data_IF_742284616354
#
_entry.id   IF_742284616354
#
_cell.length_a   1.000
_cell.length_b   1.000
_cell.length_c   1.000
_cell.angle_alpha   90.00
_cell.angle_beta   90.00
_cell.angle_gamma   90.00
#
_symmetry.space_group_name_H-M   'P 1'
#
loop_
_entity.id
_entity.type
_entity.pdbx_description
1 polymer ?
#
# COMPACT_ATOMS: atom_id res chain seq x y z
N UNK A 1 -18.61 -36.48 -12.54
CA UNK A 1 -18.67 -35.47 -12.34
C UNK A 1 -17.99 -34.25 -13.57
N UNK A 2 -17.79 -34.48 -14.36
CA UNK A 2 -16.88 -34.09 -15.71
C UNK A 2 -17.92 -33.11 -16.54
N UNK A 3 -18.93 -32.89 -16.42
CA UNK A 3 -19.83 -32.24 -17.33
C UNK A 3 -20.06 -30.80 -17.44
N UNK A 4 -19.70 -30.62 -16.13
CA UNK A 4 -20.16 -28.40 -15.57
C UNK A 4 -18.80 -27.87 -16.11
N UNK A 5 -17.60 -28.38 -16.52
CA UNK A 5 -16.92 -27.38 -16.81
C UNK A 5 -16.77 -27.27 -18.13
N UNK A 6 -17.25 -27.59 -19.18
CA UNK A 6 -17.17 -27.41 -20.95
C UNK A 6 -18.47 -26.72 -21.34
N UNK A 7 -19.65 -26.25 -20.27
CA UNK A 7 -20.54 -25.22 -20.42
C UNK A 7 -20.00 -23.66 -20.29
N UNK A 8 -19.27 -24.03 -19.03
CA UNK A 8 -18.70 -22.02 -18.78
C UNK A 8 -17.39 -21.49 -19.61
N UNK A 9 -16.93 -22.89 -20.39
CA UNK A 9 -15.80 -22.50 -21.76
C UNK A 9 -16.81 -21.99 -23.15
N UNK A 10 -17.52 -22.53 -23.15
CA UNK A 10 -18.76 -22.39 -24.41
C UNK A 10 -19.17 -21.57 -24.22
N UNK A 11 -19.98 -20.68 -23.02
CA UNK A 11 -19.72 -18.78 -22.77
C UNK A 11 -19.09 -18.00 -22.69
N UNK A 12 -17.69 -18.33 -23.05
CA UNK A 12 -17.27 -16.69 -22.86
C UNK A 12 -17.33 -16.49 -23.81
N UNK A 13 -17.78 -15.03 -24.32
CA UNK A 13 -18.49 -13.99 -25.32
C UNK A 13 -16.75 -14.25 -26.13
N UNK A 14 -16.80 -14.70 -27.19
CA UNK A 14 -15.84 -14.38 -27.98
C UNK A 14 -16.24 -12.69 -28.76
N UNK A 15 -17.08 -12.21 -28.56
CA UNK A 15 -17.70 -10.78 -28.25
C UNK A 15 -16.32 -9.38 -27.78
N UNK A 16 -15.75 -9.85 -26.63
CA UNK A 16 -14.75 -8.76 -25.95
C UNK A 16 -14.09 -9.00 -26.37
N UNK A 17 -12.78 -10.25 -27.04
CA UNK A 17 -11.28 -10.21 -27.89
C UNK A 17 -11.25 -8.79 -28.58
N UNK A 18 -12.33 -8.15 -29.10
CA UNK A 18 -12.27 -7.22 -29.92
C UNK A 18 -12.54 -6.02 -29.73
N UNK A 19 -12.98 -5.37 -28.75
CA UNK A 19 -13.62 -4.29 -28.19
C UNK A 19 -13.06 -3.11 -26.99
N UNK A 20 -11.86 -3.77 -26.08
CA UNK A 20 -11.41 -3.21 -24.86
C UNK A 20 -10.30 -2.35 -26.05
N UNK A 21 -10.42 -1.33 -26.19
CA UNK A 21 -9.28 -0.16 -26.62
C UNK A 21 -9.10 1.05 -25.59
N UNK A 22 -7.62 1.11 -25.59
CA UNK A 22 -7.24 2.13 -25.03
C UNK A 22 -8.28 3.37 -24.64
N UNK A 23 -8.77 4.22 -23.67
CA UNK A 23 -9.33 5.46 -24.48
C UNK A 23 -8.20 6.25 -24.51
N UNK A 24 -8.34 7.02 -25.81
CA UNK A 24 -7.73 8.33 -26.30
C UNK A 24 -7.89 9.70 -25.52
N UNK A 25 -8.90 9.56 -25.04
CA UNK A 25 -9.83 10.64 -24.30
C UNK A 25 -9.03 11.27 -22.50
N UNK A 26 -8.82 10.15 -22.01
CA UNK A 26 -7.68 10.36 -21.12
C UNK A 26 -6.56 10.87 -21.32
N UNK A 27 -6.11 11.85 -21.15
CA UNK A 27 -4.88 12.76 -21.18
C UNK A 27 -3.72 12.16 -20.27
N UNK A 28 -2.35 10.98 -20.51
CA UNK A 28 -0.99 11.01 -20.64
C UNK A 28 0.04 11.51 -20.85
N UNK A 29 -0.22 12.80 -21.31
CA UNK A 29 0.78 13.34 -22.09
C UNK A 29 2.10 13.90 -21.05
N UNK A 30 1.91 13.52 -20.08
CA UNK A 30 2.97 14.20 -19.25
C UNK A 30 3.54 12.92 -18.44
N UNK A 31 3.20 11.57 -19.16
CA UNK A 31 3.71 10.15 -18.62
C UNK A 31 4.79 9.52 -20.05
N UNK A 32 5.70 9.30 -19.61
CA UNK A 32 6.34 8.11 -20.72
C UNK A 32 5.89 6.71 -20.58
N UNK A 33 5.25 6.36 -20.11
CA UNK A 33 4.91 5.03 -20.34
C UNK A 33 3.10 5.34 -19.63
N UNK A 34 2.53 4.82 -20.51
CA UNK A 34 0.94 5.74 -20.41
C UNK A 34 0.61 4.13 -19.58
N UNK A 35 -0.43 4.57 -18.55
CA UNK A 35 -1.14 3.32 -18.20
C UNK A 35 -2.41 3.00 -18.86
N UNK A 36 -2.18 1.45 -18.39
CA UNK A 36 -3.42 0.63 -19.22
C UNK A 36 -4.81 0.72 -18.86
N UNK A 37 -5.64 1.62 -19.70
CA UNK A 37 -7.43 1.98 -19.10
C UNK A 37 -7.84 1.10 -19.99
N UNK A 38 -7.98 0.04 -20.82
CA UNK A 38 -8.43 -0.75 -21.59
C UNK A 38 -9.74 -1.63 -20.36
N UNK A 39 -10.87 -1.21 -20.57
CA UNK A 39 -11.96 -2.42 -19.91
C UNK A 39 -11.67 -4.01 -20.35
N UNK A 40 -10.40 -4.30 -19.68
CA UNK A 40 -10.57 -6.16 -20.16
C UNK A 40 -10.91 -6.68 -19.52
N UNK A 41 -11.54 -6.29 -18.20
CA UNK A 41 -12.56 -7.31 -17.53
C UNK A 41 -12.13 -8.49 -16.68
N UNK A 42 -12.89 -9.35 -16.23
CA UNK A 42 -12.23 -10.44 -15.97
C UNK A 42 -11.38 -11.29 -16.97
N UNK A 43 -10.33 -12.22 -16.08
CA UNK A 43 -9.75 -12.93 -16.64
C UNK A 43 -9.65 -14.69 -16.47
N UNK A 44 -9.77 -15.26 -17.31
CA UNK A 44 -9.94 -16.89 -17.33
C UNK A 44 -8.46 -17.44 -16.96
N UNK A 45 -7.31 -16.75 -16.90
CA UNK A 45 -5.80 -16.87 -16.84
C UNK A 45 -6.06 -16.60 -15.47
N UNK A 46 -4.99 -17.96 -14.95
CA UNK A 46 -5.02 -18.36 -13.67
C UNK A 46 -3.28 -17.68 -13.49
N UNK A 47 -2.90 -17.32 -12.25
CA UNK A 47 -1.35 -17.40 -12.30
C UNK A 47 -0.47 -18.38 -11.68
N UNK A 48 0.03 -18.47 -12.06
CA UNK A 48 1.08 -20.12 -12.43
C UNK A 48 2.06 -19.72 -10.83
N UNK A 49 1.84 -20.62 -10.71
CA UNK A 49 2.98 -20.72 -8.73
C UNK A 49 4.09 -21.67 -9.73
N UNK A 50 5.36 -21.44 -9.63
CA UNK A 50 6.84 -21.52 -9.99
C UNK A 50 7.64 -21.15 -9.33
N UNK A 51 9.15 -21.35 -9.75
CA UNK A 51 10.31 -21.34 -8.65
C UNK A 51 10.59 -19.87 -9.33
N UNK A 52 10.57 -19.17 -10.03
CA UNK A 52 10.98 -18.10 -10.65
C UNK A 52 10.89 -16.87 -9.51
N UNK A 53 9.26 -16.80 -8.68
CA UNK A 53 8.83 -16.41 -8.18
C UNK A 53 8.88 -16.67 -6.36
N UNK A 54 9.39 -16.29 -5.51
CA UNK A 54 9.58 -16.86 -4.44
C UNK A 54 8.53 -16.86 -3.89
N UNK A 55 8.62 -18.63 -2.69
CA UNK A 55 7.78 -18.25 -1.56
C UNK A 55 8.69 -17.66 -0.33
N UNK A 56 7.64 -16.85 0.48
CA UNK A 56 8.01 -16.48 1.47
C UNK A 56 8.54 -17.61 2.91
N UNK A 57 9.37 -17.54 3.74
CA UNK A 57 9.62 -18.42 5.00
C UNK A 57 7.85 -18.43 5.34
N UNK A 58 7.13 -17.98 5.39
CA UNK A 58 5.27 -18.21 6.12
C UNK A 58 4.44 -19.30 4.77
N UNK A 59 4.79 -19.08 3.50
CA UNK A 59 4.06 -19.80 2.88
C UNK A 59 3.69 -20.71 3.14
N UNK A 60 4.14 -21.57 3.51
CA UNK A 60 2.93 -23.20 3.47
C UNK A 60 2.86 -22.92 5.06
N UNK A 61 2.55 -21.96 5.87
CA UNK A 61 1.86 -21.86 6.95
C UNK A 61 0.55 -20.95 6.13
N UNK A 62 0.54 -19.97 5.09
CA UNK A 62 -0.03 -19.42 5.16
C UNK A 62 -1.38 -20.11 4.71
N UNK A 63 -0.89 -21.23 3.34
CA UNK A 63 -1.54 -22.07 3.18
C UNK A 63 -2.56 -23.48 3.87
N UNK A 64 -1.64 -23.76 4.81
CA UNK A 64 -2.39 -24.08 5.79
C UNK A 64 -2.95 -23.11 6.79
N UNK A 65 -3.11 -22.30 6.80
CA UNK A 65 -4.55 -21.30 7.50
C UNK A 65 -5.25 -20.80 6.61
N UNK A 66 -5.44 -21.22 4.89
CA UNK A 66 -6.45 -21.50 3.98
C UNK A 66 -6.47 -20.62 3.20
N UNK A 67 -5.24 -19.53 2.82
CA UNK A 67 -4.95 -19.05 1.77
C UNK A 67 -5.00 -19.69 0.46
N UNK A 68 -6.07 -19.41 -0.30
CA UNK A 68 -6.78 -19.82 -1.27
C UNK A 68 -6.47 -18.91 -2.75
N UNK A 69 -5.81 -17.80 -2.93
CA UNK A 69 -5.21 -16.56 -3.82
C UNK A 69 -4.40 -15.62 -3.42
N UNK A 70 -3.45 -15.38 -4.50
CA UNK A 70 -2.38 -14.73 -4.07
C UNK A 70 -1.83 -14.10 -5.14
N UNK A 71 -0.50 -12.95 -4.87
CA UNK A 71 -0.35 -11.76 -6.09
C UNK A 71 0.99 -12.33 -6.14
N UNK A 72 1.91 -11.05 -6.95
CA UNK A 72 3.01 -11.17 -6.61
C UNK A 72 3.93 -9.82 -5.86
N UNK A 73 4.19 -10.05 -5.09
CA UNK A 73 4.91 -8.39 -4.65
C UNK A 73 6.52 -8.72 -4.05
N UNK A 74 7.38 -7.79 -4.74
CA UNK A 74 9.15 -8.07 -4.46
C UNK A 74 9.49 -9.73 -5.02
N UNK A 75 9.18 -9.84 -6.00
CA UNK A 75 9.57 -11.18 -6.41
C UNK A 75 8.82 -12.32 -5.36
N UNK A 76 8.03 -12.02 -4.89
CA UNK A 76 7.41 -13.49 -3.71
C UNK A 76 5.75 -13.50 -4.04
N UNK A 77 5.63 -14.52 -3.39
CA UNK A 77 4.31 -14.80 -3.56
C UNK A 77 3.36 -14.39 -2.25
N UNK A 78 2.42 -13.41 -2.69
CA UNK A 78 1.62 -12.53 -1.73
C UNK A 78 0.33 -12.67 -1.27
N UNK A 79 -0.20 -13.53 -0.49
CA UNK A 79 -1.36 -13.83 -0.21
C UNK A 79 -2.86 -12.60 0.07
N UNK A 80 -3.80 -12.95 -0.65
CA UNK A 80 -4.62 -11.91 -0.99
C UNK A 80 -6.08 -12.46 -0.90
N UNK A 81 -6.23 -13.70 0.04
CA UNK A 81 -7.53 -14.00 0.29
C UNK A 81 -7.28 -15.50 1.36
N UNK A 82 -7.60 -15.56 2.33
CA UNK A 82 -8.04 -16.52 3.17
C UNK A 82 -10.03 -16.91 3.64
N UNK A 83 -10.93 -16.24 3.24
CA UNK A 83 -12.05 -16.79 3.08
C UNK A 83 -12.75 -16.34 1.71
N UNK A 84 -12.65 -17.68 1.29
CA UNK A 84 -13.60 -17.91 -0.54
C UNK A 84 -14.75 -16.75 -0.29
N UNK A 85 -15.05 -16.36 -1.76
CA UNK A 85 -16.37 -15.26 -1.91
C UNK A 85 -18.42 -15.91 -1.19
N UNK A 86 -18.08 -17.45 -1.95
CA UNK A 86 -19.26 -18.48 -1.16
C UNK A 86 -19.52 -18.02 0.58
N UNK A 87 -18.31 -17.65 1.49
CA UNK A 87 -18.01 -18.25 2.24
C UNK A 87 -17.82 -16.61 3.41
N UNK A 88 -18.69 -15.92 1.96
CA UNK A 88 -17.96 -14.53 2.93
C UNK A 88 -17.37 -13.42 2.54
N UNK A 89 -16.47 -14.60 1.89
CA UNK A 89 -15.31 -13.52 1.05
C UNK A 89 -14.84 -12.08 1.71
N UNK A 90 -13.66 -11.24 1.39
CA UNK A 90 -12.93 -10.37 1.65
C UNK A 90 -13.85 -9.31 3.01
N UNK A 91 -14.76 -9.09 3.03
CA UNK A 91 -15.74 -8.54 3.77
C UNK A 91 -15.87 -9.43 5.22
N UNK A 92 -15.69 -10.71 5.71
CA UNK A 92 -15.41 -11.38 6.45
C UNK A 92 -14.27 -11.49 6.96
N UNK A 93 -13.31 -11.07 6.28
CA UNK A 93 -11.68 -10.96 6.96
C UNK A 93 -11.82 -9.20 7.38
N UNK A 94 -13.22 -8.57 6.94
CA UNK A 94 -12.83 -7.37 7.10
C UNK A 94 -13.24 -6.67 8.52
N UNK A 95 -14.64 -7.69 8.85
CA UNK A 95 -14.98 -8.26 10.18
C UNK A 95 -14.23 -8.25 11.25
N UNK A 96 -13.00 -9.79 11.06
CA UNK A 96 -12.65 -10.17 12.14
C UNK A 96 -11.33 -9.07 12.63
N UNK A 97 -11.01 -8.19 11.14
CA UNK A 97 -9.99 -7.05 11.62
C UNK A 97 -10.72 -5.88 12.54
N UNK A 98 -11.83 -5.79 12.22
CA UNK A 98 -12.78 -4.18 13.16
C UNK A 98 -13.12 -4.46 14.54
N UNK A 99 -13.31 -6.08 14.37
CA UNK A 99 -13.88 -6.12 15.95
C UNK A 99 -13.01 -7.17 16.86
N UNK A 100 -11.81 -7.49 15.79
CA UNK A 100 -10.75 -8.39 17.14
C UNK A 100 -9.50 -8.23 16.73
N UNK A 101 -8.97 -9.34 16.28
CA UNK A 101 -7.23 -9.40 15.93
C UNK A 101 -7.05 -9.79 14.81
N UNK A 102 -5.97 -9.53 14.20
CA UNK A 102 -5.63 -10.45 13.20
C UNK A 102 -4.10 -10.39 12.81
N UNK A 103 -3.69 -11.99 12.36
CA UNK A 103 -2.65 -11.80 11.78
C UNK A 103 -2.29 -11.78 10.35
N UNK A 104 -1.10 -11.25 9.39
CA UNK A 104 -0.64 -11.31 8.55
C UNK A 104 0.36 -11.88 7.66
N UNK A 105 0.31 -12.54 6.93
CA UNK A 105 1.85 -13.17 6.22
C UNK A 105 1.95 -11.46 5.13
N UNK A 106 3.38 -10.72 5.86
CA UNK A 106 3.43 -9.75 5.14
C UNK A 106 5.13 -9.80 4.61
N UNK A 107 5.61 -11.30 4.84
CA UNK A 107 7.08 -11.61 4.58
C UNK A 107 7.55 -11.04 2.84
N UNK A 108 6.67 -10.89 2.17
CA UNK A 108 6.89 -9.88 1.00
C UNK A 108 7.37 -8.46 1.42
N UNK A 109 7.14 -7.58 1.94
CA UNK A 109 7.66 -6.78 2.32
C UNK A 109 8.86 -6.94 2.75
N UNK A 110 9.76 -6.93 2.22
CA UNK A 110 11.53 -7.34 2.08
C UNK A 110 12.15 -6.48 2.54
N UNK A 111 13.30 -7.08 3.63
CA UNK A 111 14.16 -5.95 4.25
C UNK A 111 15.18 -5.69 4.04
N UNK A 112 15.48 -4.23 2.96
CA UNK A 112 17.19 -3.83 2.71
C UNK A 112 17.65 -3.10 3.94
N UNK A 113 18.65 -3.87 4.17
CA UNK A 113 19.67 -3.59 5.05
C UNK A 113 20.63 -2.38 4.68
N UNK A 114 20.28 -1.01 5.26
CA UNK A 114 21.90 -0.08 4.97
C UNK A 114 22.61 -0.26 6.67
N UNK A 115 23.89 -0.63 6.14
CA UNK A 115 24.71 -0.50 7.52
C UNK A 115 25.97 -0.30 7.75
N UNK A 116 26.46 0.33 8.22
CA UNK A 116 28.02 0.95 8.35
C UNK A 116 28.33 2.70 8.75
N UNK A 117 29.26 2.67 8.17
CA UNK A 117 29.89 4.52 9.33
C UNK A 117 28.99 5.28 8.52
N UNK A 118 28.90 5.31 7.01
CA UNK A 118 28.18 6.15 6.46
C UNK A 118 26.70 6.41 6.34
N UNK A 119 25.64 5.32 7.19
CA UNK A 119 24.42 4.75 6.84
C UNK A 119 23.84 5.89 6.99
N UNK A 120 23.05 6.61 7.82
CA UNK A 120 22.92 7.63 8.42
C UNK A 120 23.07 8.70 6.99
N UNK A 121 24.10 8.84 7.03
CA UNK A 121 24.50 10.14 5.79
C UNK A 121 23.89 9.47 4.39
N UNK A 122 24.06 7.91 3.73
CA UNK A 122 23.46 7.40 2.45
C UNK A 122 22.20 7.48 2.60
N UNK A 123 21.64 7.05 3.82
CA UNK A 123 19.89 6.65 4.00
C UNK A 123 19.42 8.62 4.06
N UNK A 124 20.21 9.47 4.49
CA UNK A 124 19.90 10.67 3.73
C UNK A 124 19.88 11.02 2.77
N UNK A 125 20.62 10.80 2.03
CA UNK A 125 20.55 11.03 0.84
C UNK A 125 19.32 10.53 -0.62
N UNK A 126 19.25 9.11 -0.18
CA UNK A 126 18.24 8.45 -0.82
C UNK A 126 16.97 8.63 -0.42
N UNK A 127 16.39 8.90 1.08
CA UNK A 127 15.13 9.51 1.31
C UNK A 127 14.63 10.53 0.82
N UNK A 128 13.64 11.58 0.61
CA UNK A 128 13.26 13.23 0.69
C UNK A 128 13.85 13.75 2.25
N UNK A 129 13.08 12.66 3.63
CA UNK A 129 13.01 13.07 4.84
C UNK A 129 14.20 13.57 5.32
N UNK A 130 14.20 14.16 6.19
CA UNK A 130 15.77 14.26 6.92
C UNK A 130 15.83 13.17 8.18
N UNK A 131 17.21 12.00 7.71
CA UNK A 131 17.22 10.78 8.38
C UNK A 131 17.85 11.44 9.86
N UNK A 132 18.55 12.64 9.51
CA UNK A 132 18.89 12.85 11.04
C UNK A 132 18.43 13.05 12.09
N UNK A 133 16.99 13.57 12.10
CA UNK A 133 15.59 13.62 13.00
C UNK A 133 15.22 12.57 13.21
N UNK A 134 15.68 11.41 12.90
CA UNK A 134 14.92 10.12 12.84
C UNK A 134 16.29 9.33 14.00
N UNK A 135 15.86 9.28 14.79
CA UNK A 135 16.74 8.52 16.30
C UNK A 135 16.42 6.74 16.44
N UNK A 136 17.99 6.38 16.85
CA UNK A 136 17.70 4.94 16.94
C UNK A 136 16.40 4.36 17.49
N UNK A 137 15.76 2.85 17.28
CA UNK A 137 14.69 2.57 17.76
C UNK A 137 13.40 3.63 17.26
N UNK A 138 13.05 4.12 16.51
CA UNK A 138 12.33 4.43 15.25
C UNK A 138 12.38 4.49 14.19
N UNK A 139 11.11 4.52 14.11
CA UNK A 139 11.07 4.52 12.14
C UNK A 139 10.37 5.90 11.91
N UNK A 140 10.09 5.40 10.34
CA UNK A 140 8.81 6.30 9.66
C UNK A 140 8.66 5.84 8.36
N UNK A 141 7.54 6.39 7.74
CA UNK A 141 6.95 6.24 6.49
C UNK A 141 8.07 7.18 5.53
N UNK A 142 8.53 6.89 4.67
CA UNK A 142 9.28 7.63 4.16
C UNK A 142 9.19 7.58 2.35
N UNK A 143 9.53 8.17 1.59
CA UNK A 143 9.47 8.02 0.52
C UNK A 143 10.81 8.15 -0.33
N UNK A 144 11.41 7.29 -1.73
CA UNK A 144 12.29 7.66 -2.16
C UNK A 144 12.16 8.21 -3.61
N UNK A 145 13.03 8.83 -4.38
CA UNK A 145 12.27 9.57 -5.38
C UNK A 145 14.02 9.60 -6.50
N UNK A 146 13.06 9.19 -7.69
CA UNK A 146 14.44 9.51 -9.13
C UNK A 146 14.61 10.80 -8.97
N UNK A 147 15.33 11.00 -10.36
CA UNK A 147 15.75 12.57 -10.03
C UNK A 147 14.80 13.54 -10.98
N UNK A 148 14.06 12.75 -11.38
CA UNK A 148 12.94 13.60 -12.02
C UNK A 148 11.69 14.00 -11.02
N UNK A 149 12.09 13.51 -9.75
CA UNK A 149 11.58 13.45 -8.65
C UNK A 149 10.41 12.62 -8.13
N UNK A 150 10.06 11.73 -9.08
CA UNK A 150 8.60 10.32 -9.13
C UNK A 150 9.67 9.51 -8.22
N UNK A 151 8.14 9.17 -7.69
CA UNK A 151 8.33 7.97 -6.47
C UNK A 151 8.67 6.44 -6.87
N UNK A 152 9.84 6.22 -6.38
CA UNK A 152 10.56 4.89 -7.10
C UNK A 152 10.07 3.15 -5.91
N UNK A 153 9.56 4.44 -4.67
CA UNK A 153 9.46 3.24 -3.48
C UNK A 153 9.04 3.97 -2.48
N UNK A 154 8.00 3.49 -1.14
CA UNK A 154 7.88 4.53 0.05
C UNK A 154 7.62 3.55 0.93
N UNK A 155 8.52 3.04 1.69
CA UNK A 155 8.81 2.19 2.28
C UNK A 155 8.48 3.00 3.79
N UNK A 156 8.16 1.79 4.95
CA UNK A 156 8.78 2.40 5.98
C UNK A 156 10.29 1.95 6.92
N UNK A 157 10.66 3.12 6.57
CA UNK A 157 12.48 3.07 7.37
C UNK A 157 12.49 2.55 8.81
N UNK A 158 12.69 1.65 9.09
CA UNK A 158 13.42 1.61 10.84
C UNK A 158 14.97 2.02 11.11
N UNK A 159 15.47 2.71 12.29
CA UNK A 159 16.24 2.88 12.39
C UNK A 159 17.20 2.07 13.60
N UNK A 160 17.22 0.86 13.55
CA UNK A 160 17.26 -0.20 14.75
C UNK A 160 18.80 0.00 14.83
N UNK A 161 19.82 0.78 14.84
CA UNK A 161 21.15 0.92 15.71
C UNK A 161 21.38 2.52 15.19
N UNK A 162 22.34 2.71 15.66
CA UNK A 162 23.14 4.53 15.35
C UNK A 162 23.38 4.25 13.70
N UNK A 163 23.77 2.66 13.22
CA UNK A 163 24.27 3.35 12.08
C UNK A 163 23.83 1.54 11.28
N UNK A 164 22.74 1.38 11.48
CA UNK A 164 22.13 0.47 10.83
C UNK A 164 20.28 0.94 10.45
N UNK A 165 20.28 0.49 9.27
CA UNK A 165 18.76 1.19 9.05
C UNK A 165 18.19 -0.18 8.07
N UNK A 166 16.76 -0.73 8.28
CA UNK A 166 16.03 -1.76 7.53
C UNK A 166 15.18 -0.76 6.67
N UNK A 167 14.78 -0.83 5.41
CA UNK A 167 13.62 -0.45 4.82
C UNK A 167 12.64 -1.95 4.45
N UNK A 168 12.11 -1.76 5.28
CA UNK A 168 10.40 -2.44 5.05
C UNK A 168 9.75 -1.83 3.63
N UNK A 169 9.79 -2.61 2.15
CA UNK A 169 9.48 -2.08 1.01
C UNK A 169 8.25 -2.50 0.43
N UNK A 170 8.26 -1.21 -0.47
CA UNK A 170 6.94 -1.42 -1.30
C UNK A 170 7.54 -2.45 -2.63
N UNK A 171 6.53 -2.66 -3.55
CA UNK A 171 6.84 -3.59 -4.55
C UNK A 171 7.99 -2.96 -6.03
N UNK A 172 9.31 -2.60 -5.34
CA UNK A 172 9.92 -2.47 -6.36
C UNK A 172 11.58 -2.89 -6.14
N UNK A 173 12.75 -3.21 -6.67
CA UNK A 173 13.67 -3.87 -6.85
C UNK A 173 14.84 -2.40 -6.19
N UNK A 174 14.43 -2.10 -4.72
CA UNK A 174 14.91 -1.39 -3.81
C UNK A 174 16.67 -1.16 -3.83
N UNK A 175 17.04 -2.84 -3.28
CA UNK A 175 18.34 -2.72 -3.52
C UNK A 175 19.64 -2.78 -4.41
N UNK A 176 19.05 -2.87 -5.61
CA UNK A 176 19.73 -2.55 -6.74
C UNK A 176 19.80 -1.23 -7.30
N UNK A 177 18.44 -0.74 -6.81
CA UNK A 177 18.75 0.56 -6.77
C UNK A 177 19.82 1.48 -6.28
N UNK A 178 19.46 1.48 -5.03
CA UNK A 178 20.62 1.86 -3.87
C UNK A 178 21.94 1.44 -4.33
N UNK A 179 22.43 0.36 -4.25
CA UNK A 179 23.63 -0.43 -4.84
C UNK A 179 24.28 0.74 -5.92
N UNK A 180 23.14 0.39 -7.37
CA UNK A 180 23.63 1.44 -8.01
C UNK A 180 24.29 2.99 -7.85
N UNK A 181 23.28 3.59 -6.98
CA UNK A 181 23.38 5.15 -6.62
C UNK A 181 25.15 4.49 -6.06
N UNK A 182 25.22 4.07 -4.71
CA UNK A 182 26.34 3.55 -4.03
C UNK A 182 27.90 3.37 -5.03
N UNK A 183 27.51 2.97 -6.39
CA UNK A 183 28.31 2.73 -6.95
C UNK A 183 28.93 4.18 -7.32
N UNK A 184 28.21 5.35 -7.67
CA UNK A 184 29.10 6.68 -8.06
C UNK A 184 29.39 7.49 -6.66
N UNK A 185 29.26 7.11 -5.71
CA UNK A 185 28.91 8.20 -4.28
C UNK A 185 30.22 7.37 -3.67
N UNK A 186 30.47 6.11 -3.68
CA UNK A 186 31.37 5.56 -2.45
C UNK A 186 31.10 5.78 -1.07
N UNK A 187 29.86 5.87 -0.82
CA UNK A 187 29.55 5.94 0.75
C UNK A 187 30.09 4.02 1.38
N UNK A 188 30.77 4.43 2.83
CA UNK A 188 31.05 3.15 3.15
C UNK A 188 30.05 2.38 3.92
N UNK A 189 29.19 1.84 3.14
CA UNK A 189 28.14 1.19 3.73
C UNK A 189 27.90 -0.22 3.06
N UNK A 190 27.02 -1.66 3.68
CA UNK A 190 26.87 -2.47 3.18
C UNK A 190 24.93 -2.27 2.70
N UNK A 191 24.97 -2.44 1.64
CA UNK A 191 23.38 -2.84 1.44
C UNK A 191 23.05 -4.11 0.93
N UNK A 192 21.85 -4.63 1.90
CA UNK A 192 21.50 -6.01 1.25
C UNK A 192 20.24 -6.07 1.86
N UNK A 193 19.40 -6.93 1.17
CA UNK A 193 18.20 -7.92 1.82
C UNK A 193 18.79 -8.92 2.63
N UNK A 194 18.04 -8.85 3.86
CA UNK A 194 18.09 -9.42 5.09
C UNK A 194 16.97 -10.75 5.35
N UNK A 195 17.51 -11.54 5.78
CA UNK A 195 17.05 -12.82 6.17
C UNK A 195 15.41 -12.37 7.49
N UNK A 196 15.12 -11.28 6.96
CA UNK A 196 14.18 -10.94 8.35
C UNK A 196 12.25 -10.95 7.43
N UNK A 197 11.79 -11.59 8.25
CA UNK A 197 9.98 -11.72 7.75
C UNK A 197 9.38 -11.00 8.51
N UNK A 198 8.38 -9.39 8.18
CA UNK A 198 7.48 -9.20 9.24
C UNK A 198 6.04 -10.35 8.92
N UNK A 199 5.54 -10.21 9.94
CA UNK A 199 3.90 -10.39 10.47
C UNK A 199 3.23 -9.20 10.69
N UNK A 200 2.51 -9.03 10.30
CA UNK A 200 1.32 -7.73 10.95
C UNK A 200 0.34 -8.56 12.20
N UNK A 201 0.41 -7.72 13.27
CA UNK A 201 -0.74 -8.42 14.11
C UNK A 201 -1.91 -6.57 14.28
N UNK A 202 -2.86 -7.03 13.34
CA UNK A 202 -3.52 -5.74 13.45
C UNK A 202 -5.48 -6.30 13.90
N UNK A 203 -5.94 -4.50 14.34
CA UNK A 203 -7.29 -4.64 15.18
C UNK A 203 -7.31 -4.24 16.55
N UNK A 204 -8.07 -3.63 16.98
CA UNK A 204 -8.48 -3.55 17.84
C UNK A 204 -7.83 -4.40 19.18
N UNK A 205 -7.84 -5.58 19.10
CA UNK A 205 -7.37 -6.41 20.13
C UNK A 205 -5.81 -6.90 20.14
N UNK A 206 -4.91 -5.88 19.11
CA UNK A 206 -3.74 -6.18 18.65
C UNK A 206 -2.56 -5.94 19.96
N UNK A 207 -2.94 -4.59 21.11
CA UNK A 207 -2.34 -4.34 21.89
C UNK A 207 -2.29 -5.52 22.64
N UNK A 208 -3.86 -6.08 23.26
CA UNK A 208 -3.54 -7.07 24.53
C UNK A 208 -3.13 -8.13 24.11
N UNK A 209 -3.03 -8.69 22.86
CA UNK A 209 -2.32 -10.00 22.09
C UNK A 209 -0.98 -9.32 22.02
N UNK A 210 -0.49 -8.39 21.93
CA UNK A 210 0.99 -8.18 21.92
C UNK A 210 1.67 -8.14 22.94
N UNK A 211 0.87 -8.02 23.88
CA UNK A 211 1.38 -7.80 25.74
C UNK A 211 1.58 -9.36 25.94
N UNK A 212 0.51 -10.12 25.77
CA UNK A 212 0.60 -11.09 26.15
C UNK A 212 2.39 -12.06 25.21
N UNK A 213 2.38 -11.60 24.40
CA UNK A 213 3.66 -12.06 23.76
C UNK A 213 4.86 -11.63 24.46
N UNK A 214 4.80 -10.34 24.93
CA UNK A 214 6.17 -9.48 25.35
C UNK A 214 5.95 -8.16 26.16
N UNK A 215 4.59 -8.61 27.02
CA UNK A 215 4.57 -8.23 28.22
C UNK A 215 3.89 -6.89 27.90
N UNK A 216 3.87 -5.92 29.19
CA UNK A 216 3.48 -4.72 29.17
C UNK A 216 4.12 -3.84 28.31
N UNK A 217 5.59 -4.05 28.57
CA UNK A 217 6.18 -2.60 27.55
C UNK A 217 6.12 -2.36 26.04
N UNK A 218 5.29 -3.29 25.52
CA UNK A 218 4.48 -3.62 24.24
C UNK A 218 3.68 -2.11 23.89
N UNK A 219 3.38 -1.86 25.21
CA UNK A 219 2.15 -0.87 24.97
C UNK A 219 2.87 0.81 25.50
N UNK A 220 4.14 0.61 25.59
CA UNK A 220 5.16 2.25 25.76
C UNK A 220 5.68 2.56 24.32
N UNK A 221 5.36 1.96 23.26
CA UNK A 221 6.29 1.58 21.82
C UNK A 221 5.11 2.90 21.24
N UNK A 222 5.67 4.29 20.99
CA UNK A 222 5.02 5.01 20.34
C UNK A 222 4.63 4.77 19.08
N UNK A 223 3.87 5.66 18.33
CA UNK A 223 3.59 5.15 16.59
C UNK A 223 4.80 5.84 16.14
N UNK A 224 5.34 4.54 15.26
CA UNK A 224 6.60 4.62 14.59
C UNK A 224 7.81 4.12 15.67
N UNK A 225 7.68 3.74 16.98
CA UNK A 225 8.88 3.11 17.86
C UNK A 225 8.96 1.83 17.76
N UNK A 226 10.12 1.41 17.99
CA UNK A 226 10.56 0.34 17.49
C UNK A 226 10.88 -0.67 18.99
N UNK A 227 11.38 -1.60 19.53
CA UNK A 227 11.01 -2.85 20.28
C UNK A 227 11.81 -3.63 20.05
N UNK A 228 13.15 -4.11 20.73
CA UNK A 228 13.80 -5.61 20.94
C UNK A 228 12.82 -6.29 21.31
N UNK A 229 12.40 -7.72 20.87
CA UNK A 229 11.94 -8.65 21.97
C UNK A 229 12.45 -9.99 21.28
N UNK A 230 11.53 -11.10 21.97
CA UNK A 230 11.73 -12.47 21.41
C UNK A 230 10.66 -12.91 21.70
N UNK A 231 10.12 -13.81 20.70
CA UNK A 231 9.21 -14.88 20.55
C UNK A 231 9.48 -16.46 20.35
N UNK A 232 9.11 -17.55 21.01
CA UNK A 232 9.53 -18.76 20.90
C UNK A 232 11.42 -18.58 21.49
N UNK A 233 11.61 -17.70 21.70
CA UNK A 233 13.39 -17.48 21.81
C UNK A 233 14.21 -17.35 21.10
N UNK A 234 13.20 -16.42 19.96
CA UNK A 234 14.00 -16.36 18.71
C UNK A 234 14.12 -14.59 18.47
N UNK A 235 15.03 -13.91 18.22
CA UNK A 235 15.25 -12.15 18.03
C UNK A 235 14.36 -11.66 17.19
N UNK A 236 13.34 -10.98 17.33
CA UNK A 236 12.35 -9.87 16.73
C UNK A 236 12.58 -8.53 16.71
N UNK A 237 12.82 -7.63 15.95
CA UNK A 237 11.96 -6.38 16.05
C UNK A 237 10.72 -5.99 16.24
N UNK A 238 9.99 -5.39 16.95
CA UNK A 238 8.79 -4.88 17.41
C UNK A 238 8.30 -3.27 16.94
N UNK A 239 7.84 -3.56 15.99
CA UNK A 239 6.97 -1.85 15.72
C UNK A 239 5.72 -1.71 15.92
N UNK A 240 5.05 -0.18 15.98
CA UNK A 240 3.97 0.37 15.95
C UNK A 240 3.69 0.61 14.98
N UNK A 241 3.30 -0.24 13.95
CA UNK A 241 3.21 -0.05 12.59
C UNK A 241 1.89 -1.16 11.89
N UNK A 242 1.22 -0.39 10.71
CA UNK A 242 0.83 -1.23 10.26
C UNK A 242 -0.23 -0.72 8.80
N UNK A 243 -0.50 -1.51 7.46
CA UNK A 243 -1.40 -1.48 7.08
C UNK A 243 -2.66 -1.31 6.36
N UNK A 244 -3.23 -0.81 7.24
CA UNK A 244 -4.69 -0.65 7.80
C UNK A 244 -5.66 0.69 8.15
N UNK A 245 -4.47 1.70 9.02
CA UNK A 245 -5.41 3.06 9.65
C UNK A 245 -5.68 2.41 11.08
N UNK A 246 -5.81 1.27 11.28
CA UNK A 246 -6.58 0.73 12.73
C UNK A 246 -4.95 0.63 13.69
N UNK A 247 -5.37 0.68 15.03
CA UNK A 247 -3.90 0.63 15.80
C UNK A 247 -3.49 -1.08 15.73
N UNK A 248 -2.12 -1.52 15.62
CA UNK A 248 -1.55 -2.97 15.44
C UNK A 248 0.01 -2.59 15.21
N UNK A 249 0.79 -3.64 15.40
CA UNK A 249 1.92 -3.87 15.54
C UNK A 249 2.24 -4.92 13.89
N UNK A 250 3.70 -4.31 14.30
CA UNK A 250 4.72 -6.19 13.33
C UNK A 250 5.58 -6.41 14.00
N UNK A 251 5.83 -7.60 13.71
CA UNK A 251 6.97 -8.53 14.23
C UNK A 251 7.74 -8.95 13.29
N UNK A 252 8.92 -8.32 13.19
CA UNK A 252 9.96 -8.76 12.31
C UNK A 252 11.04 -9.81 12.54
N UNK A 253 10.73 -11.00 12.35
CA UNK A 253 11.76 -12.43 12.57
C UNK A 253 12.85 -12.41 12.14
N UNK A 254 13.97 -12.37 12.64
CA UNK A 254 15.33 -12.73 12.16
C UNK A 254 15.57 -14.04 12.38
N UNK A 255 16.15 -14.33 10.85
CA UNK A 255 16.56 -15.77 10.71
C UNK A 255 15.39 -16.58 10.38
N UNK A 256 14.20 -15.69 9.45
CA UNK A 256 12.92 -16.47 9.25
C UNK A 256 12.83 -17.24 8.75
N UNK A 257 13.71 -17.51 7.64
CA UNK A 257 13.67 -18.75 6.68
C UNK A 257 14.22 -20.34 7.82
N UNK A 258 14.55 -19.97 9.18
CA UNK A 258 14.73 -21.33 10.02
C UNK A 258 13.71 -21.55 11.12
N UNK A 259 13.23 -20.40 11.72
CA UNK A 259 12.41 -20.06 12.53
C UNK A 259 10.73 -19.44 12.47
N UNK A 260 10.54 -19.83 11.33
CA UNK A 260 9.03 -19.22 10.62
C UNK A 260 7.73 -19.97 11.62
N UNK A 261 7.95 -21.24 11.86
CA UNK A 261 7.18 -21.81 12.28
C UNK A 261 6.95 -21.91 13.97
N UNK A 262 7.71 -21.80 14.56
CA UNK A 262 8.22 -21.39 15.88
C UNK A 262 7.11 -19.84 16.18
N UNK A 263 7.21 -18.62 15.64
CA UNK A 263 7.32 -17.48 15.40
C UNK A 263 5.88 -17.66 15.23
N UNK A 264 5.04 -18.23 14.04
CA UNK A 264 3.74 -18.21 13.46
C UNK A 264 2.90 -19.06 14.62
N UNK A 265 3.12 -20.15 14.74
CA UNK A 265 2.48 -20.99 16.16
C UNK A 265 2.53 -20.63 17.76
N UNK A 266 3.19 -19.83 17.85
CA UNK A 266 3.74 -19.36 19.12
C UNK A 266 2.61 -17.62 19.29
N UNK A 267 2.21 -16.50 17.88
CA UNK A 267 1.74 -15.97 17.86
C UNK A 267 -0.05 -16.40 17.79
N UNK A 268 -0.15 -17.56 17.02
CA UNK A 268 -1.24 -18.02 17.21
C UNK A 268 -1.55 -18.79 18.27
N UNK A 269 -1.33 -19.34 18.92
CA UNK A 269 -1.63 -20.11 20.17
C UNK A 269 -1.83 -18.64 21.37
N UNK A 270 -0.94 -17.62 21.42
CA UNK A 270 -1.23 -16.24 21.98
C UNK A 270 -2.72 -15.46 21.49
N UNK A 271 -3.01 -15.76 20.18
CA UNK A 271 -3.59 -15.11 19.59
C UNK A 271 -5.19 -15.59 19.65
N UNK A 272 -4.99 -17.15 20.04
CA UNK A 272 -6.62 -17.93 20.51
C UNK A 272 -7.77 -17.04 21.56
N UNK A 273 -7.29 -16.62 22.48
CA UNK A 273 -7.95 -16.17 23.56
C UNK A 273 -8.62 -14.31 23.24
N UNK A 274 -7.95 -14.14 22.07
CA UNK A 274 -8.43 -12.55 21.32
C UNK A 274 -9.05 -12.80 20.11
N UNK A 275 -9.38 -14.25 19.69
CA UNK A 275 -10.17 -14.89 18.77
C UNK A 275 -9.61 -13.93 17.38
N UNK A 276 -8.03 -14.35 17.28
CA UNK A 276 -7.13 -14.23 16.17
C UNK A 276 -7.49 -14.56 14.96
N UNK A 277 -7.76 -13.99 13.54
CA UNK A 277 -7.48 -14.76 12.54
C UNK A 277 -6.81 -14.30 11.68
N UNK A 278 -6.11 -15.94 11.11
CA UNK A 278 -5.47 -14.81 9.91
C UNK A 278 -6.15 -14.47 8.68
N UNK A 279 -5.21 -13.46 7.80
CA UNK A 279 -6.35 -13.24 6.55
C UNK A 279 -5.59 -12.50 5.85
N UNK A 280 -5.77 -11.76 4.76
CA UNK A 280 -4.99 -11.29 3.78
C UNK A 280 -4.82 -9.80 4.33
N UNK A 281 -3.56 -9.12 3.95
CA UNK A 281 -3.67 -7.54 4.18
C UNK A 281 -4.99 -6.52 3.69
N UNK A 282 -5.29 -6.16 4.61
CA UNK A 282 -6.82 -5.57 4.07
C UNK A 282 -6.86 -4.37 3.43
N UNK A 283 -7.08 -4.34 1.85
CA UNK A 283 -7.18 -3.37 0.99
C UNK A 283 -8.27 -2.59 1.48
N UNK A 284 -9.48 -2.66 1.35
CA UNK A 284 -10.73 -2.02 2.25
C UNK A 284 -9.87 -0.56 2.99
N UNK A 285 -9.41 -1.83 4.16
CA UNK A 285 -8.72 -0.65 5.03
C UNK A 285 -7.77 0.33 4.64
N UNK A 286 -6.90 0.12 4.41
CA UNK A 286 -5.60 0.82 3.84
C UNK A 286 -6.40 2.07 2.30
N UNK A 287 -7.13 1.46 1.76
CA UNK A 287 -8.39 2.75 1.17
C UNK A 287 -9.05 3.95 2.16
N UNK A 288 -9.21 3.22 2.89
CA UNK A 288 -10.31 3.87 3.91
C UNK A 288 -8.85 4.94 4.86
N UNK A 289 -7.96 4.91 4.51
CA UNK A 289 -7.19 5.10 5.47
C UNK A 289 -6.31 6.05 4.94
N UNK A 290 -6.62 5.86 2.70
CA UNK A 290 -5.64 6.77 1.82
C UNK A 290 -4.38 6.61 2.22
N UNK A 291 -4.05 4.88 2.34
CA UNK A 291 -2.28 4.42 2.12
C UNK A 291 -2.68 4.15 0.70
N UNK A 292 -1.39 4.49 0.08
CA UNK A 292 -0.82 4.46 -1.35
C UNK A 292 -0.56 2.81 -1.31
N UNK A 293 -0.73 2.54 -2.42
CA UNK A 293 0.03 1.36 -3.00
C UNK A 293 0.46 1.32 -4.39
N UNK A 294 2.40 1.36 -4.46
CA UNK A 294 3.15 1.39 -5.75
C UNK A 294 2.68 0.21 -6.69
N UNK A 295 2.92 0.69 -7.79
CA UNK A 295 2.56 -0.33 -8.94
C UNK A 295 0.82 0.03 -9.27
N UNK A 296 -0.20 0.66 -8.74
CA UNK A 296 -1.44 0.95 -8.52
C UNK A 296 -2.07 2.35 -8.07
N UNK A 297 -1.31 2.77 -6.95
CA UNK A 297 -2.20 4.29 -7.24
C UNK A 297 -0.86 5.22 -7.71
N UNK A 298 0.51 5.01 -7.44
CA UNK A 298 1.27 5.22 -7.86
C UNK A 298 2.49 4.68 -8.06
N UNK A 299 3.66 5.07 -8.97
CA UNK A 299 4.64 4.96 -9.21
C UNK A 299 6.02 5.87 -9.84
N UNK A 300 7.01 5.36 -10.52
CA UNK A 300 8.24 6.44 -10.79
C UNK A 300 7.93 7.26 -11.51
N UNK A 301 6.63 7.64 -12.19
CA UNK A 301 6.41 9.20 -13.17
C UNK A 301 5.32 9.69 -12.08
N UNK A 302 4.70 9.65 -11.09
CA UNK A 302 4.02 10.08 -10.24
C UNK A 302 5.00 10.98 -9.25
N UNK A 303 4.78 12.21 -9.17
CA UNK A 303 5.21 13.25 -8.24
C UNK A 303 4.83 12.99 -6.89
N UNK A 304 5.39 13.14 -5.98
CA UNK A 304 4.67 13.32 -4.39
C UNK A 304 3.15 14.44 -4.17
N UNK A 305 3.59 15.65 -5.04
CA UNK A 305 2.59 16.85 -5.10
C UNK A 305 1.07 16.45 -6.00
N UNK A 306 1.18 15.31 -6.63
CA UNK A 306 0.14 14.58 -7.15
C UNK A 306 -0.64 13.61 -6.37
N UNK A 307 -0.46 12.76 -5.09
CA UNK A 307 -0.52 12.15 -4.89
C UNK A 307 -0.62 12.17 -3.37
N UNK A 308 -1.23 13.54 -2.56
CA UNK A 308 -1.63 13.63 -1.19
C UNK A 308 -0.15 13.09 -0.23
N UNK A 309 1.10 13.05 -1.28
CA UNK A 309 2.33 13.08 -0.82
C UNK A 309 3.37 14.11 -0.63
N UNK A 310 3.10 14.98 -1.14
CA UNK A 310 3.64 16.60 -0.74
C UNK A 310 4.19 17.10 0.42
N UNK A 311 4.12 16.33 1.64
CA UNK A 311 4.36 16.20 3.49
C UNK A 311 5.43 15.65 2.83
N UNK A 312 6.06 14.50 2.54
CA UNK A 312 6.99 13.78 2.09
C UNK A 312 8.26 14.76 1.43
N UNK A 313 8.06 16.10 0.90
CA UNK A 313 8.91 16.41 0.36
C UNK A 313 9.89 17.95 1.89
N UNK A 314 10.33 17.79 2.09
CA UNK A 314 10.89 18.79 3.20
C UNK A 314 11.54 19.77 2.35
N UNK A 315 10.91 21.45 3.03
CA UNK A 315 11.12 22.57 2.90
C UNK A 315 12.79 23.38 3.46
N UNK A 316 12.65 22.54 4.58
CA UNK A 316 13.78 23.06 5.46
C UNK A 316 14.77 21.87 5.48
N UNK A 317 15.39 20.85 4.82
CA UNK A 317 16.15 20.08 4.54
C UNK A 317 17.01 20.79 3.49
N UNK A 318 18.65 20.70 4.38
CA UNK A 318 19.84 21.76 4.22
C UNK A 318 20.11 20.67 3.07
N UNK A 319 20.62 19.30 3.40
CA UNK A 319 21.28 17.87 2.87
C UNK A 319 20.52 18.21 1.88
N UNK A 320 21.62 17.88 0.26
CA UNK A 320 21.26 17.37 -0.61
C UNK A 320 20.28 15.85 -0.33
N UNK A 321 19.47 15.71 -1.61
CA UNK A 321 18.53 14.19 -1.85
C UNK A 321 18.66 14.03 -3.35
N UNK A 322 18.12 12.98 -3.26
CA UNK A 322 17.74 12.08 -5.05
C UNK A 322 17.11 13.14 -5.32
N UNK A 323 16.52 14.01 -6.78
CA UNK A 323 15.09 14.19 -6.85
C UNK A 323 15.06 15.62 -6.45
N UNK A 324 15.77 16.24 -5.53
CA UNK A 324 15.90 17.55 -4.73
C UNK A 324 15.66 18.97 -5.43
N UNK A 325 16.71 19.07 -6.45
CA UNK A 325 16.40 19.94 -7.30
C UNK A 325 15.29 20.02 -8.50
N UNK A 326 14.07 19.36 -8.59
CA UNK A 326 13.35 18.49 -9.65
C UNK A 326 11.89 19.08 -8.95
N UNK A 327 12.10 18.57 -7.73
CA UNK A 327 11.12 18.42 -6.88
C UNK A 327 10.46 20.17 -5.87
N UNK A 328 11.64 20.78 -6.15
CA UNK A 328 11.77 22.15 -5.59
C UNK A 328 10.98 22.89 -6.85
N UNK A 329 11.83 22.83 -8.02
CA UNK A 329 11.09 23.67 -9.42
C UNK A 329 9.66 23.25 -9.22
N UNK A 330 9.59 21.82 -9.10
CA UNK A 330 7.62 21.58 -8.98
C UNK A 330 7.40 22.16 -8.38
N UNK A 331 7.53 22.52 -6.67
CA UNK A 331 7.03 23.16 -5.96
C UNK A 331 6.30 24.31 -6.67
N UNK A 332 7.77 25.56 -6.85
CA UNK A 332 7.84 26.80 -7.42
C UNK A 332 6.71 26.90 -8.53
N UNK A 333 6.51 25.69 -9.00
CA UNK A 333 5.73 26.12 -10.44
C UNK A 333 4.28 25.52 -10.05
N UNK A 334 3.67 25.20 -9.19
CA UNK A 334 2.67 25.24 -8.26
C UNK A 334 2.26 26.30 -7.55
N UNK A 335 3.27 26.59 -6.99
CA UNK A 335 3.43 27.92 -6.26
C UNK A 335 2.46 29.34 -6.94
N UNK A 336 3.26 29.10 -7.95
CA UNK A 336 3.27 30.19 -9.63
C UNK A 336 1.82 29.59 -9.92
N UNK A 337 0.97 28.38 -9.53
CA UNK A 337 -0.22 28.05 -10.60
C UNK A 337 -0.09 27.48 -11.41
N UNK A 338 1.15 27.00 -11.85
CA UNK A 338 1.56 26.09 -13.37
C UNK A 338 1.83 24.38 -12.81
N UNK A 339 0.86 23.60 -12.72
CA UNK A 339 1.02 22.10 -11.88
C UNK A 339 1.46 21.63 -13.39
N UNK A 340 2.59 20.61 -13.37
CA UNK A 340 3.40 20.28 -13.90
C UNK A 340 3.14 18.89 -14.75
N UNK A 341 1.55 18.81 -14.42
CA UNK A 341 0.86 17.80 -14.90
C UNK A 341 -0.46 17.48 -14.70
N UNK A 342 -1.53 16.63 -16.01
CA UNK A 342 -2.34 16.67 -15.97
C UNK A 342 -3.76 16.52 -15.29
N UNK A 343 -3.09 15.00 -14.36
CA UNK A 343 -4.32 15.01 -13.51
C UNK A 343 -3.31 14.47 -11.81
N UNK A 344 -4.67 14.26 -11.47
CA UNK A 344 -3.96 14.37 -9.69
C UNK A 344 -4.88 13.38 -9.21
N UNK A 345 -4.19 13.06 -7.70
CA UNK A 345 -5.04 11.89 -7.03
C UNK A 345 -5.91 12.58 -5.93
N UNK A 346 -7.39 11.84 -6.08
CA UNK A 346 -8.53 12.45 -5.43
C UNK A 346 -9.17 11.13 -4.67
N UNK A 347 -9.52 11.44 -3.19
CA UNK A 347 -10.45 10.02 -3.11
C UNK A 347 -11.99 10.71 -3.52
N UNK A 348 -12.62 9.53 -3.80
CA UNK A 348 -14.13 9.59 -4.31
C UNK A 348 -14.93 8.87 -3.70
N UNK A 349 -16.36 9.09 -3.58
CA UNK A 349 -17.11 8.14 -2.86
C UNK A 349 -18.13 8.56 -4.61
N UNK A 350 -18.64 6.89 -4.55
CA UNK A 350 -19.59 6.49 -5.99
C UNK A 350 -20.93 5.57 -5.34
N UNK A 351 -21.72 5.56 -6.41
CA UNK A 351 -22.78 4.28 -6.50
C UNK A 351 -22.62 2.93 -7.05
N UNK A 352 -23.17 2.25 -7.33
CA UNK A 352 -23.41 0.90 -7.86
C UNK A 352 -23.70 -0.18 -6.87
N UNK A 353 -23.22 -1.61 -7.37
CA UNK A 353 -23.34 -2.08 -6.39
C UNK A 353 -22.35 -2.39 -5.58
N UNK A 354 -21.97 -3.11 -4.41
CA UNK A 354 -20.72 -3.39 -3.79
C UNK A 354 -19.65 -3.70 -3.82
N UNK A 355 -18.38 -3.27 -3.89
CA UNK A 355 -17.27 -3.35 -4.00
C UNK A 355 -16.37 -3.85 -3.22
N UNK A 356 -16.88 -5.73 -3.50
CA UNK A 356 -16.22 -6.29 -2.47
C UNK A 356 -14.84 -7.16 -2.53
N UNK A 357 -14.14 -6.88 -3.93
CA UNK A 357 -13.41 -7.31 -4.32
C UNK A 357 -11.95 -6.76 -5.32
N UNK A 358 -10.61 -7.01 -5.33
CA UNK A 358 -10.03 -6.34 -6.17
C UNK A 358 -10.82 -5.97 -7.53
N UNK A 359 -10.49 -4.67 -8.20
CA UNK A 359 -10.40 -4.46 -9.52
C UNK A 359 -9.67 -4.84 -10.27
N UNK A 360 -10.26 -5.71 -11.56
CA UNK A 360 -9.28 -6.28 -12.67
C UNK A 360 -8.35 -5.15 -13.42
N UNK A 361 -9.30 -4.08 -13.50
CA UNK A 361 -8.91 -3.00 -14.58
C UNK A 361 -9.17 -1.44 -13.64
N UNK A 362 -8.66 -0.78 -14.29
CA UNK A 362 -8.67 0.95 -13.93
C UNK A 362 -9.84 1.19 -14.33
N UNK A 363 -10.56 1.95 -13.45
CA UNK A 363 -12.59 2.27 -14.15
C UNK A 363 -12.13 3.76 -14.52
N UNK A 364 -12.78 4.10 -15.61
CA UNK A 364 -12.87 5.39 -16.50
C UNK A 364 -13.88 6.12 -15.41
N UNK A 365 -13.30 7.53 -15.58
CA UNK A 365 -14.52 8.34 -15.28
C UNK A 365 -14.13 9.52 -15.91
N UNK A 366 -15.80 10.01 -16.27
CA UNK A 366 -16.04 11.30 -16.97
C UNK A 366 -16.52 12.65 -15.90
N UNK A 367 -15.91 13.87 -16.56
CA UNK A 367 -16.30 14.95 -15.57
C UNK A 367 -18.08 15.30 -15.29
N UNK A 368 -18.32 16.38 -14.91
CA UNK A 368 -19.51 17.19 -14.48
C UNK A 368 -20.82 16.86 -15.85
N UNK A 369 -19.94 16.49 -17.04
CA UNK A 369 -20.95 16.50 -17.92
C UNK A 369 -21.39 15.33 -18.43
N UNK A 370 -20.83 13.96 -17.74
CA UNK A 370 -21.42 12.80 -18.24
C UNK A 370 -20.68 12.69 -19.24
N UNK A 371 -19.22 13.39 -19.80
CA UNK A 371 -19.11 13.07 -21.88
C UNK A 371 -18.10 12.01 -21.46
N UNK A 372 -16.81 12.11 -22.47
CA UNK A 372 -16.09 11.13 -22.67
C UNK A 372 -15.05 10.78 -21.15
N UNK A 373 -14.80 9.56 -21.31
CA UNK A 373 -13.42 10.02 -20.21
C UNK A 373 -12.27 10.56 -20.11
N UNK A 374 -12.24 10.92 -18.89
CA UNK A 374 -11.07 12.09 -18.46
C UNK A 374 -10.37 11.58 -17.43
N UNK A 375 -10.61 10.84 -16.83
CA UNK A 375 -9.89 10.18 -15.67
C UNK A 375 -9.66 8.82 -15.33
N UNK A 376 -9.62 8.36 -14.55
CA UNK A 376 -9.59 6.92 -13.63
C UNK A 376 -9.30 6.18 -12.55
N UNK A 377 -10.00 5.38 -11.40
CA UNK A 377 -9.79 4.86 -10.68
C UNK A 377 -9.22 4.24 -10.24
N UNK A 378 -8.18 3.91 -9.47
CA UNK A 378 -7.11 3.14 -8.83
C UNK A 378 -7.38 2.00 -7.92
N UNK A 379 -8.24 2.34 -7.20
CA UNK A 379 -8.52 1.82 -5.73
C UNK A 379 -9.70 1.68 -5.70
N UNK A 380 -10.31 1.22 -5.81
CA UNK A 380 -12.22 1.08 -5.37
C UNK A 380 -12.34 -0.09 -3.92
N UNK A 381 -13.52 0.14 -3.18
CA UNK A 381 -14.19 -0.83 -2.35
C UNK A 381 -14.99 -0.16 -2.01
N UNK A 382 -16.12 -1.36 -1.18
CA UNK A 382 -17.28 -0.83 -0.46
C UNK A 382 -16.81 -0.27 1.36
N UNK A 383 -17.05 0.35 1.63
CA UNK A 383 -17.02 0.55 3.25
C UNK A 383 -17.99 0.71 3.73
N UNK A 384 -18.53 -0.37 4.65
CA UNK A 384 -19.28 -0.65 5.24
C UNK A 384 -19.85 0.63 6.84
N UNK A 385 -18.71 0.81 6.97
CA UNK A 385 -18.95 1.91 8.00
C UNK A 385 -19.61 3.80 6.94
N UNK A 386 -19.53 3.89 6.19
CA UNK A 386 -19.62 4.84 5.38
C UNK A 386 -21.02 4.40 4.02
N UNK A 387 -21.25 2.98 4.28
CA UNK A 387 -22.66 2.96 3.49
C UNK A 387 -22.16 2.90 2.19
N UNK A 388 -21.24 2.97 1.31
CA UNK A 388 -21.43 3.22 0.13
C UNK A 388 -19.40 3.09 -0.54
N UNK A 389 -19.97 2.54 -1.93
CA UNK A 389 -18.42 2.55 -2.08
C UNK A 389 -17.32 4.08 -2.21
N UNK A 390 -16.21 3.77 -1.71
CA UNK A 390 -14.83 5.26 -1.69
C UNK A 390 -13.85 4.06 -2.70
N UNK A 391 -13.18 5.74 -3.48
CA UNK A 391 -12.12 5.21 -4.21
C UNK A 391 -10.43 5.99 -4.38
N UNK A 392 -9.70 5.90 -4.61
CA UNK A 392 -8.34 6.68 -5.25
C UNK A 392 -8.53 6.59 -6.20
N UNK A 393 -8.67 7.79 -6.79
CA UNK A 393 -8.52 8.15 -8.41
C UNK A 393 -7.97 9.02 -8.82
N UNK A 394 -7.56 9.33 -9.93
CA UNK A 394 -6.30 10.47 -10.87
C UNK A 394 -7.69 10.96 -11.73
N UNK A 395 -8.28 12.42 -11.66
CA UNK A 395 -8.97 13.48 -12.34
C UNK A 395 -8.30 14.19 -12.99
N UNK A 396 -8.45 14.99 -13.85
CA UNK A 396 -8.12 16.27 -14.05
C UNK A 396 -7.95 17.15 -13.10
N UNK A 397 -6.83 18.25 -13.16
CA UNK A 397 -6.51 18.41 -12.14
C UNK A 397 -7.22 19.89 -11.67
N UNK A 398 -8.35 20.66 -12.60
CA UNK A 398 -9.37 21.56 -12.69
C UNK A 398 -10.73 20.86 -11.76
N UNK A 399 -10.65 19.20 -11.54
CA UNK A 399 -11.97 18.76 -11.03
C UNK A 399 -11.24 17.86 -9.66
N UNK A 400 -10.23 18.65 -9.13
CA UNK A 400 -9.96 17.96 -7.95
C UNK A 400 -10.44 18.38 -6.61
N UNK A 401 -11.26 19.32 -6.64
CA UNK A 401 -11.91 20.21 -5.61
C UNK A 401 -13.19 19.20 -5.33
N UNK A 402 -13.03 19.16 -3.68
CA UNK A 402 -13.95 18.37 -2.71
C UNK A 402 -15.40 19.00 -3.33
N UNK A 403 -16.41 17.82 -3.28
CA UNK A 403 -17.83 18.12 -3.76
C UNK A 403 -17.67 18.28 -5.37
N UNK A 404 -16.91 17.77 -5.67
CA UNK A 404 -16.81 18.05 -7.60
C UNK A 404 -17.62 16.89 -7.91
N UNK A 405 -18.55 16.84 -8.63
CA UNK A 405 -19.54 15.66 -9.19
C UNK A 405 -18.67 15.38 -10.70
N UNK A 406 -18.74 13.59 -10.50
CA UNK A 406 -18.07 13.13 -11.37
C UNK A 406 -19.13 11.66 -11.96
N UNK A 407 -18.73 11.18 -12.83
CA UNK A 407 -19.26 9.78 -13.00
C UNK A 407 -18.04 8.94 -13.26
N UNK A 408 -18.83 7.67 -12.61
CA UNK A 408 -17.87 6.48 -13.05
C UNK A 408 -18.51 5.00 -13.52
N UNK A 409 -17.62 4.81 -14.54
CA UNK A 409 -18.08 3.86 -15.32
C UNK A 409 -17.41 2.38 -14.52
N UNK A 410 -18.31 1.72 -14.40
CA UNK A 410 -18.37 -0.16 -13.70
C UNK A 410 -18.42 -0.75 -14.60
N UNK A 411 -17.78 -1.83 -14.02
CA UNK A 411 -17.93 -3.15 -14.77
C UNK A 411 -19.32 -3.83 -14.52
N UNK A 412 -19.90 -4.54 -15.19
CA UNK A 412 -21.62 -4.66 -15.39
C UNK A 412 -21.69 -5.47 -13.84
N UNK A 413 -20.51 -6.31 -13.05
CA UNK A 413 -20.67 -6.88 -12.19
C UNK A 413 -21.19 -6.09 -10.85
N UNK A 414 -20.74 -4.50 -10.86
CA UNK A 414 -20.84 -3.91 -10.69
C UNK A 414 -21.62 -2.72 -10.47
N UNK A 415 -22.48 -3.23 -11.28
CA UNK A 415 -23.85 -1.94 -11.96
C UNK A 415 -25.05 -1.75 -10.82
N UNK A 416 -24.84 -1.02 -10.84
CA UNK A 416 -26.17 -0.06 -10.32
C UNK A 416 -27.56 -1.03 -10.00
N UNK A 417 -28.29 -0.73 -9.68
CA UNK A 417 -29.56 -1.60 -9.07
C UNK A 417 -30.53 -1.65 -10.26
N UNK A 418 -30.36 -0.54 -11.23
CA UNK A 418 -31.65 -0.48 -11.86
C UNK A 418 -30.50 -0.41 -13.73
N UNK A 419 -29.37 -1.39 -13.74
CA UNK A 419 -28.94 -1.93 -14.38
C UNK A 419 -27.73 -0.87 -15.23
N UNK A 420 -28.00 -0.11 -14.35
CA UNK A 420 -26.66 1.34 -14.90
C UNK A 420 -25.38 1.48 -14.42
N UNK A 421 -24.05 1.43 -15.59
CA UNK A 421 -22.40 0.89 -15.50
C UNK A 421 -22.29 2.69 -15.09
N UNK A 422 -22.81 3.29 -15.68
CA UNK A 422 -22.21 4.77 -15.89
C UNK A 422 -23.01 5.40 -14.28
N UNK A 423 -22.17 5.61 -13.07
CA UNK A 423 -22.87 6.17 -11.66
C UNK A 423 -22.58 7.24 -11.09
N UNK A 424 -22.97 8.21 -10.93
CA UNK A 424 -22.73 9.13 -9.68
C UNK A 424 -21.75 9.07 -8.97
N UNK A 425 -20.76 10.06 -8.74
CA UNK A 425 -19.66 9.90 -8.14
C UNK A 425 -19.17 11.11 -7.44
N UNK A 426 -18.77 11.74 -6.50
CA UNK A 426 -18.17 12.92 -5.58
C UNK A 426 -16.72 13.08 -5.44
N UNK A 427 -16.12 14.07 -5.42
CA UNK A 427 -14.85 13.97 -5.16
C UNK A 427 -14.84 14.20 -3.46
N UNK A 428 -14.01 14.05 -2.57
CA UNK A 428 -14.56 14.20 -1.33
C UNK A 428 -12.62 14.19 -0.27
N UNK A 429 -12.43 14.21 0.58
CA UNK A 429 -11.48 14.69 1.09
C UNK A 429 -10.94 12.90 1.61
N UNK A 430 -9.58 12.76 2.01
CA UNK A 430 -8.75 11.24 2.04
C UNK A 430 -8.12 11.90 3.69
N UNK A 431 -7.97 11.25 4.93
CA UNK A 431 -8.87 9.51 4.67
C UNK A 431 -10.27 9.89 4.37
N UNK A 432 -10.84 8.64 4.15
CA UNK A 432 -12.15 8.40 4.14
C UNK A 432 -12.78 8.11 5.91
N UNK A 433 -12.16 8.68 6.52
CA UNK A 433 -12.32 8.09 8.47
C UNK A 433 -10.97 8.39 8.84
N UNK A 434 -11.22 9.55 9.83
CA UNK A 434 -10.16 9.26 10.76
C UNK A 434 -9.12 8.37 11.19
N UNK A 435 -7.60 8.32 11.59
CA UNK A 435 -6.82 7.01 11.68
C UNK A 435 -7.37 6.94 13.02
N UNK A 436 -7.39 5.91 14.01
CA UNK A 436 -6.80 5.48 15.55
C UNK A 436 -5.54 6.24 15.93
N UNK A 437 -4.40 6.27 15.13
CA UNK A 437 -3.98 6.87 15.30
C UNK A 437 -3.21 8.06 13.84
N UNK A 438 -3.56 8.94 13.87
CA UNK A 438 -3.94 10.35 13.20
C UNK A 438 -2.06 10.60 12.65
N UNK A 439 -2.17 10.36 11.33
CA UNK A 439 -0.26 10.79 11.38
C UNK A 439 -0.01 11.98 11.33
N UNK A 440 1.02 12.39 10.92
CA UNK A 440 1.60 13.77 11.06
C UNK A 440 0.51 14.37 9.91
N UNK A 441 0.01 14.42 8.72
CA UNK A 441 -0.35 15.52 8.23
C UNK A 441 -2.18 15.33 9.34
N UNK A 442 -2.88 14.56 9.70
CA UNK A 442 -3.81 14.59 10.11
C UNK A 442 -3.44 15.68 11.47
N UNK A 443 -2.58 15.28 12.67
CA UNK A 443 -2.43 16.45 13.21
C UNK A 443 -1.82 17.68 13.16
N UNK A 444 -1.33 17.89 11.89
CA UNK A 444 -0.57 19.33 11.12
C UNK A 444 -2.19 19.98 10.80
N UNK A 445 -3.07 19.06 9.99
CA UNK A 445 -4.15 19.78 9.54
C UNK A 445 -5.22 20.16 10.54
N UNK A 446 -5.40 19.57 11.87
CA UNK A 446 -6.30 20.15 13.03
C UNK A 446 -5.17 21.02 13.81
N UNK A 447 -3.68 21.24 13.65
CA UNK A 447 -3.23 22.57 13.84
C UNK A 447 -3.23 23.59 12.99
N UNK A 448 -3.16 23.75 11.72
CA UNK A 448 -3.17 24.90 10.49
C UNK A 448 -1.59 25.18 10.48
N UNK A 449 -1.00 23.87 10.42
CA UNK A 449 0.65 23.99 10.00
C UNK A 449 0.75 23.34 8.90
N UNK A 450 1.85 23.92 7.81
CA UNK A 450 2.14 23.87 6.86
C UNK A 450 3.09 22.52 7.58
N UNK A 451 2.99 21.26 6.69
CA UNK A 451 3.16 20.02 7.02
C UNK A 451 4.91 20.18 6.68
N UNK A 452 5.30 20.87 5.67
CA UNK A 452 6.92 20.47 5.12
C UNK A 452 8.10 21.45 5.94
N UNK A 453 7.00 22.28 6.78
CA UNK A 453 8.28 23.02 8.03
C UNK A 453 8.90 22.51 8.52
#
# INVERSE_FOLDING_TARGET
MAVKFEQALLDYPQQRAGAARQPDSVDQSDRRVPINLRQSGPTPVEMLISTRVRKSPYWHLAYEAGCWRATVYNRMYHPRGYVRPEDGGAMLEYESLIHDVTMWNVAVERQIQVKGPDAERFVNYVITRDATKIKPMRGKYVILCNEEGGIINDPVLLRVAEDEFWFSLSDSDLELWMRGVNVGMGFNVTIAEIDVAPVQIQGPKSEALMADLFGDAVRDIPYYGLMEGQVAGHDVIVSQTGFTGEKGYEIYLKDATKYAEDLWYTVLAAGEPHNLRVIAPAHHRRIAAGILSWGQDVDQETLPFQCNLAYQVPRNKEADYIGKQKLEQVREQLDAGRPPFSHIMVGIRFGGGKVTDYSNDFWLISGPDGGEAEGYVTSPWYSPELETNIALAYVPFDLRAVGTRLTVHLPVEYAAADGSTAVEAEVVEVPFRPSVNPNARERARAKGIDFAD
#
